data_IF_795760204906
#
_entry.id   IF_795760204906
#
_cell.length_a   1.000
_cell.length_b   1.000
_cell.length_c   1.000
_cell.angle_alpha   90.00
_cell.angle_beta   90.00
_cell.angle_gamma   90.00
#
_symmetry.space_group_name_H-M   'P 1'
#
loop_
_entity.id
_entity.type
_entity.pdbx_description
1 polymer ?
#
# COMPACT_ATOMS: atom_id res chain seq x y z
N UNK A 1 -31.01 96.67 29.58
CA UNK A 1 -31.27 96.76 28.01
C UNK A 1 -30.37 95.39 27.88
N UNK A 2 -30.70 94.73 26.99
CA UNK A 2 -30.37 93.45 26.29
C UNK A 2 -29.56 93.75 25.08
N UNK A 3 -27.83 93.74 25.08
CA UNK A 3 -27.00 94.05 24.04
C UNK A 3 -27.38 93.32 22.79
N UNK A 4 -27.45 93.17 21.99
CA UNK A 4 -27.09 92.12 20.65
C UNK A 4 -26.24 92.54 20.10
N UNK A 5 -24.99 91.11 19.84
CA UNK A 5 -24.12 90.94 19.36
C UNK A 5 -24.30 90.63 17.99
N UNK A 6 -22.98 91.68 17.15
CA UNK A 6 -23.33 91.12 15.88
C UNK A 6 -22.87 90.17 15.32
N UNK A 7 -23.41 88.75 14.72
CA UNK A 7 -23.58 88.13 13.86
C UNK A 7 -22.91 87.91 12.64
N UNK A 8 -21.84 87.52 12.80
CA UNK A 8 -20.57 87.59 11.48
C UNK A 8 -21.44 86.14 10.48
N UNK A 9 -21.42 86.00 9.45
CA UNK A 9 -21.79 84.80 8.92
C UNK A 9 -20.68 84.77 7.77
N UNK A 10 -19.77 83.49 8.25
CA UNK A 10 -18.70 83.39 7.18
C UNK A 10 -19.19 82.25 6.45
N UNK A 11 -19.62 82.20 5.48
CA UNK A 11 -19.60 80.86 4.61
C UNK A 11 -18.02 80.55 3.96
N UNK A 12 -17.47 79.40 4.90
CA UNK A 12 -16.23 78.84 4.54
C UNK A 12 -16.60 77.80 3.32
N UNK A 13 -16.02 77.88 2.68
CA UNK A 13 -15.72 76.86 1.42
C UNK A 13 -14.43 76.30 1.35
N UNK A 14 -14.18 74.74 2.24
CA UNK A 14 -13.35 73.64 2.08
C UNK A 14 -13.19 72.77 0.81
N UNK A 15 -12.41 72.98 -0.01
CA UNK A 15 -11.74 72.15 -0.70
C UNK A 15 -10.51 71.09 -0.48
N UNK A 16 -11.31 69.58 0.43
CA UNK A 16 -10.52 68.79 0.97
C UNK A 16 -9.59 67.86 -0.48
N UNK A 17 -8.45 68.16 -0.95
CA UNK A 17 -7.91 67.14 -1.81
C UNK A 17 -7.94 65.92 -1.54
N UNK A 18 -8.30 65.12 -1.92
CA UNK A 18 -8.12 63.51 -1.94
C UNK A 18 -6.98 63.01 -3.02
N UNK A 19 -5.90 62.45 -2.65
CA UNK A 19 -5.05 61.99 -3.74
C UNK A 19 -5.58 61.05 -4.39
N UNK A 20 -5.39 60.68 -5.56
CA UNK A 20 -6.09 59.99 -6.76
C UNK A 20 -5.63 58.43 -6.20
N UNK A 21 -4.78 58.10 -5.53
CA UNK A 21 -4.44 56.61 -5.20
C UNK A 21 -5.56 56.15 -3.73
N UNK A 22 -5.89 57.00 -3.41
CA UNK A 22 -7.11 57.37 -1.69
C UNK A 22 -8.53 57.71 -2.59
N UNK A 23 -8.86 58.06 -3.53
CA UNK A 23 -9.94 58.18 -4.33
C UNK A 23 -10.76 56.75 -4.02
N UNK A 24 -10.75 55.73 -4.20
CA UNK A 24 -11.48 54.64 -4.18
C UNK A 24 -12.26 54.61 -2.74
N UNK A 25 -10.68 55.17 -1.86
CA UNK A 25 -11.26 54.95 0.05
C UNK A 25 -11.89 55.43 0.46
N UNK A 26 -12.18 56.70 -0.42
CA UNK A 26 -13.36 58.08 0.32
C UNK A 26 -14.87 57.25 -0.45
N UNK A 27 -14.31 57.00 -1.46
CA UNK A 27 -15.85 56.74 -2.43
C UNK A 27 -16.67 55.53 -1.45
N UNK A 28 -15.69 54.60 -0.98
CA UNK A 28 -16.19 53.26 -0.30
C UNK A 28 -16.40 54.00 1.02
N UNK A 29 -15.65 55.20 1.68
CA UNK A 29 -16.33 55.43 3.37
C UNK A 29 -17.43 56.97 2.95
N UNK A 30 -17.67 57.29 2.08
CA UNK A 30 -19.03 58.28 1.34
C UNK A 30 -20.39 57.53 1.06
N UNK A 31 -19.77 56.37 0.22
CA UNK A 31 -21.14 55.14 0.11
C UNK A 31 -20.86 54.46 0.56
N UNK A 32 -20.76 53.67 1.75
CA UNK A 32 -20.37 51.86 2.07
C UNK A 32 -21.43 51.07 1.75
N UNK A 33 -22.60 51.43 1.23
CA UNK A 33 -23.80 50.53 0.80
C UNK A 33 -23.33 50.48 -0.84
N UNK A 34 -23.04 51.50 -1.64
CA UNK A 34 -22.80 51.42 -3.04
C UNK A 34 -21.49 50.77 -3.46
N UNK A 35 -20.57 50.72 -2.18
CA UNK A 35 -19.21 49.76 -2.14
C UNK A 35 -19.68 48.71 -2.12
N UNK A 36 -20.18 48.17 -1.11
CA UNK A 36 -20.62 46.83 -0.98
C UNK A 36 -21.33 45.89 -1.82
N UNK A 37 -22.47 46.87 -2.53
CA UNK A 37 -23.07 46.14 -3.84
C UNK A 37 -22.47 45.95 -5.15
N UNK A 38 -21.58 46.93 -5.09
CA UNK A 38 -20.08 46.87 -6.41
C UNK A 38 -19.39 45.63 -6.07
N UNK A 39 -18.93 45.57 -5.00
CA UNK A 39 -18.35 44.43 -4.11
C UNK A 39 -18.90 43.04 -4.74
N UNK A 40 -20.48 42.84 -4.35
CA UNK A 40 -20.48 41.67 -4.44
C UNK A 40 -21.15 41.26 -5.60
N UNK A 41 -21.44 42.66 -6.59
CA UNK A 41 -21.93 42.02 -7.82
C UNK A 41 -20.71 41.63 -8.49
N UNK A 42 -19.57 41.69 -8.32
CA UNK A 42 -18.05 41.82 -8.89
C UNK A 42 -17.98 39.88 -8.23
N UNK A 43 -18.41 39.93 -7.15
CA UNK A 43 -18.18 38.45 -6.72
C UNK A 43 -18.98 37.52 -7.57
N UNK A 44 -20.55 38.08 -7.50
CA UNK A 44 -21.49 37.29 -8.30
C UNK A 44 -21.20 37.11 -9.28
N UNK A 45 -20.49 38.21 -10.04
CA UNK A 45 -19.98 38.03 -11.97
C UNK A 45 -18.76 37.03 -11.70
N UNK A 46 -17.99 36.85 -10.93
CA UNK A 46 -17.04 35.45 -10.38
C UNK A 46 -17.50 34.66 -10.42
N UNK A 47 -18.55 34.32 -9.03
CA UNK A 47 -19.08 33.67 -9.22
C UNK A 47 -19.74 32.94 -10.71
N UNK A 48 -20.51 33.46 -11.20
CA UNK A 48 -21.06 33.23 -12.44
C UNK A 48 -19.95 32.61 -13.46
N UNK A 49 -18.73 33.04 -13.22
CA UNK A 49 -17.93 32.50 -14.24
C UNK A 49 -17.16 31.43 -13.72
N UNK A 50 -17.50 30.69 -12.53
CA UNK A 50 -16.94 29.43 -12.02
C UNK A 50 -15.93 29.49 -10.81
N UNK A 51 -15.51 30.79 -10.50
CA UNK A 51 -14.13 30.79 -10.00
C UNK A 51 -15.35 30.66 -8.17
N UNK A 52 -14.84 29.51 -7.44
CA UNK A 52 -15.40 29.58 -6.00
C UNK A 52 -14.51 30.44 -5.13
N UNK A 53 -14.88 31.35 -4.06
CA UNK A 53 -14.12 31.66 -2.75
C UNK A 53 -12.94 30.88 -2.34
N UNK A 54 -12.95 29.92 -2.55
CA UNK A 54 -11.64 28.89 -1.79
C UNK A 54 -10.73 29.05 -3.68
N UNK A 55 -10.72 29.63 -4.19
CA UNK A 55 -9.67 29.77 -5.72
C UNK A 55 -8.87 31.01 -5.55
N UNK A 56 -9.57 31.99 -4.52
CA UNK A 56 -9.67 33.15 -4.33
C UNK A 56 -8.48 33.64 -3.45
N UNK A 57 -6.69 33.81 -3.74
CA UNK A 57 -5.90 33.98 -2.79
C UNK A 57 -6.17 35.31 -2.22
N UNK A 58 -6.79 35.43 -0.91
CA UNK A 58 -6.32 36.49 -0.17
C UNK A 58 -5.29 36.86 0.28
N UNK A 59 -4.47 37.79 -0.65
CA UNK A 59 -3.66 39.33 -0.89
C UNK A 59 -3.79 40.08 0.59
N UNK A 60 -4.05 39.35 1.75
CA UNK A 60 -3.75 40.00 3.02
C UNK A 60 -2.84 41.38 2.85
N UNK A 61 -2.61 42.24 2.63
CA UNK A 61 -0.99 43.72 2.45
C UNK A 61 -1.00 43.98 4.07
N UNK A 62 -0.34 42.97 4.66
CA UNK A 62 0.62 43.26 5.86
C UNK A 62 2.47 42.62 5.64
N UNK A 63 2.94 43.19 5.38
CA UNK A 63 3.86 44.09 6.07
C UNK A 63 4.63 44.63 5.42
N UNK A 64 5.47 45.49 5.33
CA UNK A 64 6.85 45.98 4.88
C UNK A 64 7.64 45.35 4.95
N UNK A 65 8.74 45.23 4.00
CA UNK A 65 10.29 45.21 3.83
C UNK A 65 10.82 45.00 2.56
N UNK A 66 11.07 46.30 1.99
CA UNK A 66 11.97 46.36 0.59
C UNK A 66 13.64 45.53 1.06
N UNK A 67 14.27 45.13 0.20
CA UNK A 67 15.04 45.99 -0.60
C UNK A 67 15.04 45.66 -2.20
N UNK A 68 14.90 46.55 -3.26
CA UNK A 68 15.53 46.81 -4.58
C UNK A 68 16.24 45.38 -5.07
N UNK A 69 16.07 45.44 -6.50
CA UNK A 69 17.03 45.63 -7.30
C UNK A 69 16.61 46.13 -8.94
N UNK A 70 16.76 46.74 -9.47
CA UNK A 70 16.48 47.15 -11.06
C UNK A 70 16.24 46.24 -11.93
N UNK A 71 15.36 46.40 -13.02
CA UNK A 71 15.53 46.53 -14.54
C UNK A 71 14.21 47.20 -15.01
N UNK A 72 14.61 47.71 -16.25
CA UNK A 72 13.95 48.76 -16.78
C UNK A 72 13.63 48.08 -18.24
N UNK A 73 12.24 47.74 -18.61
CA UNK A 73 11.45 48.09 -20.00
C UNK A 73 12.61 47.70 -21.23
N UNK A 74 12.14 47.11 -22.12
CA UNK A 74 12.64 47.14 -23.95
C UNK A 74 11.73 46.40 -24.52
N UNK A 75 11.19 47.27 -25.33
CA UNK A 75 10.31 46.89 -26.58
C UNK A 75 11.03 46.94 -27.74
N UNK A 76 10.46 46.45 -28.95
CA UNK A 76 10.88 46.16 -30.46
C UNK A 76 12.02 44.68 -30.92
N UNK A 77 11.54 44.23 -31.63
CA UNK A 77 10.73 44.43 -32.85
C UNK A 77 11.27 43.17 -33.98
N UNK A 78 10.53 42.56 -34.69
CA UNK A 78 11.15 41.97 -35.65
C UNK A 78 12.39 41.10 -36.60
N UNK A 79 12.39 40.58 -38.02
CA UNK A 79 11.39 39.40 -37.94
C UNK A 79 12.36 38.43 -38.75
N UNK A 80 11.68 37.41 -39.43
CA UNK A 80 12.57 36.29 -40.22
C UNK A 80 12.63 34.65 -39.32
N UNK A 81 12.70 33.50 -39.98
CA UNK A 81 12.37 33.09 -40.82
C UNK A 81 11.75 31.29 -40.72
N UNK A 82 10.83 30.92 -41.74
CA UNK A 82 11.13 29.72 -42.89
C UNK A 82 12.14 28.85 -42.23
N UNK A 83 12.26 27.16 -42.47
CA UNK A 83 10.90 26.11 -43.01
C UNK A 83 12.14 24.89 -42.78
N UNK A 84 11.32 23.79 -42.32
CA UNK A 84 11.36 22.56 -43.46
C UNK A 84 12.48 22.06 -43.29
N UNK A 85 13.07 20.58 -43.67
CA UNK A 85 12.18 19.52 -43.63
C UNK A 85 13.16 18.23 -43.28
N UNK A 86 12.73 16.96 -43.26
CA UNK A 86 13.27 15.67 -43.32
C UNK A 86 14.49 14.95 -43.58
N UNK A 87 14.74 13.66 -43.42
CA UNK A 87 14.33 12.74 -43.43
C UNK A 87 14.89 11.41 -43.27
N UNK A 88 14.30 9.86 -42.36
CA UNK A 88 15.12 9.04 -43.19
C UNK A 88 15.70 7.97 -42.12
N UNK A 89 16.04 6.98 -41.75
CA UNK A 89 15.03 5.64 -42.23
C UNK A 89 15.42 4.52 -41.66
N UNK A 90 15.12 3.82 -40.33
CA UNK A 90 15.01 2.18 -40.91
C UNK A 90 14.44 1.75 -39.97
N UNK A 91 13.07 1.62 -39.75
CA UNK A 91 12.59 0.06 -40.92
C UNK A 91 13.29 -1.24 -39.98
N UNK A 92 12.36 -2.21 -39.68
CA UNK A 92 12.23 -3.71 -40.21
C UNK A 92 10.57 -3.96 -38.93
N UNK A 93 9.59 -3.91 -39.29
CA UNK A 93 8.85 -4.76 -39.85
C UNK A 93 8.75 -6.22 -38.98
N UNK A 94 7.37 -7.00 -38.86
CA UNK A 94 6.26 -6.99 -39.62
C UNK A 94 4.76 -7.44 -38.64
N UNK A 95 3.95 -6.95 -39.07
CA UNK A 95 2.48 -7.18 -38.87
C UNK A 95 1.91 -8.76 -38.70
N UNK A 96 0.65 -8.65 -37.98
CA UNK A 96 -0.69 -9.27 -38.42
C UNK A 96 -2.01 -8.14 -38.50
N UNK A 97 -2.65 -7.76 -39.33
CA UNK A 97 -4.21 -6.93 -39.37
C UNK A 97 -4.78 -8.25 -38.62
N UNK A 98 -6.27 -7.54 -38.62
CA UNK A 98 -7.31 -6.77 -38.66
C UNK A 98 -8.79 -6.81 -38.48
N UNK A 99 -9.31 -5.80 -37.93
CA UNK A 99 -11.13 -4.97 -38.21
C UNK A 99 -10.96 -4.63 -36.83
N UNK A 100 -10.97 -3.42 -36.90
CA UNK A 100 -12.05 -2.43 -37.51
C UNK A 100 -13.73 -2.31 -36.66
N UNK A 101 -14.41 -1.59 -35.76
CA UNK A 101 -13.96 0.02 -35.70
C UNK A 101 -15.17 0.03 -34.47
N UNK A 102 -14.79 0.75 -33.35
CA UNK A 102 -15.58 1.69 -32.39
C UNK A 102 -14.80 2.07 -31.83
N UNK A 103 -15.55 3.33 -31.84
CA UNK A 103 -14.93 5.07 -31.82
C UNK A 103 -14.29 5.25 -30.54
N UNK A 104 -13.10 5.42 -30.22
CA UNK A 104 -12.98 6.45 -29.04
C UNK A 104 -13.12 6.13 -27.37
N UNK A 105 -12.62 5.37 -27.15
CA UNK A 105 -12.07 5.04 -25.45
C UNK A 105 -10.45 4.79 -25.80
N UNK A 106 -10.00 6.03 -25.66
CA UNK A 106 -8.58 5.70 -25.84
C UNK A 106 -7.64 6.28 -24.95
N UNK A 107 -8.39 6.46 -23.12
CA UNK A 107 -7.62 7.03 -22.76
C UNK A 107 -7.07 6.01 -21.62
N UNK A 108 -6.51 5.03 -21.89
CA UNK A 108 -5.57 4.05 -21.07
C UNK A 108 -6.12 3.06 -20.13
N UNK A 109 -6.78 2.36 -20.22
CA UNK A 109 -7.01 0.78 -19.18
C UNK A 109 -5.66 0.79 -18.32
N UNK A 110 -6.01 1.19 -17.26
CA UNK A 110 -5.17 1.28 -15.75
C UNK A 110 -4.79 -0.25 -16.11
N UNK A 111 -3.16 -0.73 -15.98
CA UNK A 111 -2.97 -2.08 -15.82
C UNK A 111 -3.32 -1.87 -14.44
N UNK A 112 -3.88 -3.73 -14.60
CA UNK A 112 -3.74 -4.37 -13.16
C UNK A 112 -3.08 -4.69 -12.89
N UNK A 113 -3.00 -4.67 -11.36
CA UNK A 113 -1.59 -5.07 -10.38
C UNK A 113 -1.66 -6.05 -10.49
N UNK A 114 -0.03 -6.86 -10.77
CA UNK A 114 0.18 -8.05 -10.96
C UNK A 114 0.87 -8.80 -9.75
N UNK A 115 0.35 -9.32 -8.60
CA UNK A 115 1.05 -9.99 -7.51
C UNK A 115 2.53 -10.42 -7.75
N UNK A 116 2.28 -10.85 -8.82
CA UNK A 116 3.93 -11.59 -9.88
C UNK A 116 5.13 -10.19 -9.25
N UNK A 117 4.36 -9.06 -9.39
CA UNK A 117 5.60 -7.59 -9.42
C UNK A 117 5.50 -7.39 -8.59
N UNK A 118 4.71 -7.56 -7.48
CA UNK A 118 4.68 -7.42 -5.49
C UNK A 118 5.53 -8.17 -5.05
N UNK A 119 6.00 -9.83 -5.51
CA UNK A 119 7.11 -10.89 -4.88
C UNK A 119 8.32 -10.40 -5.02
N UNK A 120 8.49 -9.23 -6.12
CA UNK A 120 9.62 -8.75 -7.05
C UNK A 120 10.08 -7.64 -5.48
N UNK A 121 9.28 -7.07 -5.00
CA UNK A 121 9.59 -5.68 -4.28
C UNK A 121 10.78 -6.05 -3.30
N UNK A 122 11.51 -4.73 -2.59
CA UNK A 122 12.39 -5.34 -1.95
C UNK A 122 12.08 -6.11 -0.53
N UNK A 123 10.95 -5.46 0.08
CA UNK A 123 10.94 -5.45 1.35
C UNK A 123 10.22 -7.01 0.97
N UNK A 124 9.43 -7.56 0.20
CA UNK A 124 9.09 -8.90 0.63
C UNK A 124 10.72 -9.98 0.43
N UNK A 125 11.02 -9.67 -0.63
CA UNK A 125 12.65 -10.11 -0.79
C UNK A 125 13.48 -10.47 0.29
N UNK A 126 13.26 -9.03 1.27
CA UNK A 126 14.06 -9.41 2.44
C UNK A 126 13.92 -10.06 3.38
N UNK A 127 12.21 -10.32 3.36
CA UNK A 127 11.42 -10.88 4.52
C UNK A 127 11.72 -12.91 3.70
N UNK A 128 11.77 -12.95 2.70
CA UNK A 128 11.94 -14.19 2.20
C UNK A 128 13.66 -14.74 2.86
N UNK A 129 14.18 -13.78 2.72
CA UNK A 129 15.75 -14.20 3.33
C UNK A 129 16.03 -14.13 4.83
N UNK A 130 14.68 -13.46 5.27
CA UNK A 130 14.85 -13.57 6.81
C UNK A 130 14.34 -15.12 7.20
N UNK A 131 13.22 -15.45 6.63
CA UNK A 131 12.65 -16.67 6.54
C UNK A 131 13.44 -18.25 6.66
N UNK A 132 14.66 -17.91 5.30
CA UNK A 132 15.65 -18.59 5.21
C UNK A 132 16.52 -18.97 5.91
N UNK A 133 16.92 -17.49 7.08
CA UNK A 133 17.65 -17.84 7.96
C UNK A 133 17.21 -18.12 9.35
N UNK A 134 16.16 -18.02 9.33
CA UNK A 134 15.39 -18.40 10.38
C UNK A 134 14.69 -20.05 10.88
N UNK A 135 14.70 -20.52 9.37
CA UNK A 135 14.68 -22.08 9.09
C UNK A 135 16.10 -22.45 9.52
N UNK A 136 17.27 -22.34 9.10
CA UNK A 136 18.38 -22.83 8.78
C UNK A 136 19.04 -22.49 10.28
N UNK A 137 18.51 -21.81 11.51
CA UNK A 137 18.96 -21.76 12.55
C UNK A 137 18.12 -23.10 13.11
N UNK A 138 16.71 -23.02 12.74
CA UNK A 138 16.18 -23.92 13.86
C UNK A 138 16.64 -25.22 13.64
N UNK A 139 16.78 -25.69 12.38
CA UNK A 139 17.43 -26.63 11.61
C UNK A 139 19.00 -27.20 12.62
N UNK A 140 19.39 -26.12 12.67
CA UNK A 140 21.05 -26.50 13.65
C UNK A 140 20.33 -26.62 14.93
N UNK A 141 19.55 -25.70 15.52
CA UNK A 141 19.13 -25.97 17.09
C UNK A 141 18.48 -27.57 17.20
N UNK A 142 17.96 -28.03 16.32
CA UNK A 142 17.01 -29.57 16.07
C UNK A 142 18.51 -30.65 16.28
N UNK A 143 19.63 -30.26 15.17
CA UNK A 143 20.52 -30.99 14.96
C UNK A 143 21.23 -31.49 16.03
N UNK A 144 21.84 -29.97 17.13
CA UNK A 144 22.41 -30.24 18.27
C UNK A 144 21.50 -30.79 19.00
N UNK A 145 20.38 -30.97 19.30
CA UNK A 145 19.64 -31.59 20.40
C UNK A 145 19.30 -33.03 20.03
N UNK A 146 19.49 -33.57 18.53
CA UNK A 146 19.20 -34.86 18.11
C UNK A 146 20.77 -35.67 18.48
N UNK A 147 21.84 -34.75 17.91
CA UNK A 147 23.47 -35.20 18.61
C UNK A 147 23.00 -35.02 20.16
N UNK A 148 22.82 -34.35 21.37
CA UNK A 148 22.97 -34.14 22.67
C UNK A 148 21.98 -35.66 22.80
N UNK A 149 20.63 -35.68 22.75
CA UNK A 149 20.00 -37.27 22.82
C UNK A 149 20.51 -38.23 22.57
N UNK A 150 21.06 -38.49 21.36
CA UNK A 150 21.85 -39.54 20.95
C UNK A 150 22.97 -39.60 21.45
N UNK A 151 24.13 -38.84 21.93
CA UNK A 151 25.33 -39.16 22.94
C UNK A 151 24.29 -39.88 25.04
N UNK A 152 23.70 -38.77 24.89
CA UNK A 152 23.04 -39.46 26.37
C UNK A 152 22.53 -40.85 26.32
N UNK A 153 21.89 -41.17 25.17
CA UNK A 153 20.81 -42.83 25.32
C UNK A 153 22.51 -43.49 25.12
N UNK A 154 23.31 -43.28 24.24
CA UNK A 154 24.84 -44.23 24.13
C UNK A 154 25.39 -44.30 25.41
N UNK A 155 25.56 -43.31 26.39
CA UNK A 155 26.08 -43.51 27.39
C UNK A 155 25.40 -44.25 28.28
N UNK A 156 24.07 -43.89 28.16
CA UNK A 156 22.94 -44.71 29.52
C UNK A 156 23.04 -46.45 29.16
N UNK A 157 23.46 -46.77 27.77
CA UNK A 157 23.34 -48.01 27.17
C UNK A 157 24.73 -49.01 27.69
N UNK A 158 25.91 -47.86 27.18
CA UNK A 158 27.18 -48.52 27.77
C UNK A 158 27.23 -48.29 29.30
N UNK A 159 26.72 -47.66 30.10
CA UNK A 159 26.89 -47.76 31.73
C UNK A 159 26.34 -48.99 31.76
N UNK A 160 25.03 -49.46 31.61
CA UNK A 160 23.83 -50.11 31.73
C UNK A 160 24.37 -51.67 31.41
N UNK A 161 25.22 -51.86 30.08
CA UNK A 161 26.09 -53.07 29.55
C UNK A 161 27.76 -53.13 30.66
N UNK A 162 28.26 -52.33 30.71
CA UNK A 162 29.76 -52.23 31.81
C UNK A 162 28.97 -52.73 33.31
N UNK A 163 27.78 -52.27 33.69
CA UNK A 163 27.32 -52.77 35.42
C UNK A 163 27.12 -53.98 34.67
N UNK A 164 26.25 -54.62 33.75
CA UNK A 164 25.65 -56.08 33.97
C UNK A 164 27.07 -56.83 33.75
N UNK A 165 27.80 -56.19 33.06
CA UNK A 165 29.37 -57.41 32.76
C UNK A 165 30.33 -57.53 33.97
N UNK A 166 30.19 -56.42 34.54
CA UNK A 166 30.60 -56.21 36.35
C UNK A 166 29.71 -56.97 37.24
N UNK A 167 28.55 -57.19 37.02
CA UNK A 167 27.77 -58.11 37.84
C UNK A 167 28.54 -59.61 37.89
N UNK A 168 28.62 -60.10 37.08
CA UNK A 168 28.84 -60.92 36.18
C UNK A 168 30.07 -62.01 36.40
N UNK A 169 31.31 -61.07 36.03
CA UNK A 169 32.79 -61.02 36.53
C UNK A 169 32.55 -61.56 38.50
N UNK A 170 31.78 -60.60 39.09
CA UNK A 170 31.95 -60.62 40.49
C UNK A 170 31.30 -62.31 40.71
N UNK A 171 30.85 -62.28 40.00
CA UNK A 171 29.95 -63.72 40.30
C UNK A 171 30.77 -65.25 40.11
N UNK A 172 31.05 -64.76 38.88
CA UNK A 172 32.07 -65.97 38.28
C UNK A 172 33.29 -66.30 39.88
N UNK A 173 34.00 -65.33 39.62
CA UNK A 173 35.14 -64.88 41.33
C UNK A 173 34.38 -65.22 42.99
N UNK A 174 33.45 -65.43 43.00
CA UNK A 174 32.33 -65.37 44.17
C UNK A 174 32.55 -67.75 44.16
N UNK A 175 31.71 -67.94 42.87
CA UNK A 175 31.65 -69.13 42.96
C UNK A 175 33.12 -69.75 42.73
N UNK A 176 34.17 -69.27 42.35
CA UNK A 176 35.16 -70.32 42.31
C UNK A 176 36.26 -69.82 43.52
N UNK A 177 36.27 -69.51 44.70
CA UNK A 177 36.65 -68.82 45.55
C UNK A 177 35.79 -69.99 47.26
N UNK A 178 35.09 -70.61 46.60
CA UNK A 178 34.55 -71.54 47.60
C UNK A 178 34.31 -73.18 47.68
N UNK A 179 35.96 -73.79 47.19
CA UNK A 179 35.91 -75.09 47.06
C UNK A 179 37.16 -75.21 47.76
N UNK A 180 37.33 -75.88 48.65
CA UNK A 180 37.85 -76.47 49.60
C UNK A 180 37.33 -78.08 50.20
N UNK A 181 37.08 -79.25 49.68
CA UNK A 181 36.82 -80.05 50.24
C UNK A 181 35.72 -80.47 50.94
N UNK A 182 34.49 -81.13 50.32
CA UNK A 182 34.43 -82.92 51.17
C UNK A 182 33.93 -83.72 49.79
N UNK A 183 34.31 -85.03 50.24
CA UNK A 183 33.74 -86.32 49.26
C UNK A 183 32.45 -86.50 49.64
N UNK A 184 31.28 -86.79 48.51
CA UNK A 184 30.52 -87.83 48.91
C UNK A 184 29.17 -87.61 48.48
N UNK A 185 28.39 -88.77 47.64
CA UNK A 185 27.20 -88.95 46.91
C UNK A 185 26.08 -88.33 47.60
N UNK A 186 24.56 -87.90 47.08
CA UNK A 186 23.68 -88.51 46.90
C UNK A 186 22.68 -87.22 45.77
N UNK A 187 21.64 -87.44 45.16
CA UNK A 187 20.14 -86.81 45.19
C UNK A 187 20.00 -85.87 44.06
N UNK A 188 19.72 -86.16 43.13
CA UNK A 188 18.89 -85.59 42.07
C UNK A 188 18.17 -84.11 42.79
N UNK A 189 18.97 -83.10 42.67
CA UNK A 189 18.14 -81.54 43.30
C UNK A 189 18.61 -80.66 42.06
N UNK A 190 17.52 -80.40 40.74
CA UNK A 190 17.61 -79.52 40.06
C UNK A 190 17.82 -77.97 40.55
N UNK A 191 19.18 -77.93 40.62
CA UNK A 191 19.87 -76.34 40.84
C UNK A 191 18.79 -75.70 40.12
N UNK A 192 17.84 -74.40 40.51
CA UNK A 192 17.58 -73.52 39.23
C UNK A 192 18.58 -73.29 38.90
N UNK A 193 19.07 -72.96 37.78
CA UNK A 193 19.64 -72.59 36.48
C UNK A 193 19.38 -70.89 36.86
N UNK A 194 20.52 -70.25 37.13
CA UNK A 194 19.76 -68.55 37.54
C UNK A 194 19.69 -67.83 36.07
N UNK A 195 18.09 -68.25 35.63
CA UNK A 195 17.76 -67.77 34.90
C UNK A 195 17.07 -66.37 35.13
N UNK A 196 16.92 -66.05 36.67
CA UNK A 196 16.13 -64.87 37.76
C UNK A 196 16.90 -63.45 37.01
N UNK A 197 18.20 -63.71 37.37
CA UNK A 197 18.89 -62.37 37.09
C UNK A 197 19.14 -61.77 35.72
N UNK A 198 18.91 -62.73 34.76
CA UNK A 198 19.28 -62.59 33.28
C UNK A 198 18.40 -62.24 32.58
N UNK A 199 16.99 -62.46 33.20
CA UNK A 199 15.54 -61.84 33.09
C UNK A 199 15.31 -60.64 33.84
N UNK A 200 15.92 -60.26 34.74
CA UNK A 200 15.77 -58.97 35.63
C UNK A 200 16.62 -58.04 34.66
N UNK A 201 18.31 -58.36 33.70
CA UNK A 201 18.78 -58.02 33.02
C UNK A 201 18.02 -57.22 31.80
N UNK A 202 17.60 -58.39 31.26
CA UNK A 202 16.80 -58.24 30.09
C UNK A 202 15.67 -57.42 30.33
N UNK A 203 14.73 -57.54 31.46
CA UNK A 203 13.76 -56.70 31.36
C UNK A 203 14.34 -55.31 31.72
N UNK A 204 15.36 -54.63 32.54
CA UNK A 204 15.81 -53.50 32.25
C UNK A 204 16.42 -52.74 31.06
N UNK A 205 16.86 -53.61 30.06
CA UNK A 205 17.14 -53.25 29.09
C UNK A 205 16.04 -52.88 27.95
N UNK A 206 14.79 -53.96 28.05
CA UNK A 206 13.82 -53.43 27.13
C UNK A 206 13.26 -52.46 27.82
N UNK A 207 12.98 -51.86 29.38
CA UNK A 207 12.60 -50.58 29.89
C UNK A 207 13.33 -49.67 29.56
N UNK A 208 14.88 -49.80 29.02
CA UNK A 208 15.32 -48.61 29.00
C UNK A 208 15.68 -48.43 26.99
N UNK A 209 15.56 -49.28 26.58
CA UNK A 209 15.17 -49.10 25.21
C UNK A 209 13.65 -48.46 25.24
N UNK A 210 12.72 -48.59 25.89
CA UNK A 210 11.35 -48.02 25.54
C UNK A 210 11.16 -46.73 25.75
N UNK A 211 12.15 -46.34 26.89
CA UNK A 211 11.90 -45.15 27.61
C UNK A 211 12.69 -44.03 26.50
N UNK A 212 13.93 -44.40 25.96
CA UNK A 212 15.24 -44.08 25.17
C UNK A 212 14.17 -43.96 23.59
N UNK A 213 13.18 -45.18 23.38
CA UNK A 213 12.51 -44.77 22.11
C UNK A 213 11.23 -43.84 22.44
N UNK A 214 10.81 -43.51 23.18
CA UNK A 214 9.61 -42.11 23.89
C UNK A 214 10.24 -41.09 23.32
N UNK A 215 11.26 -41.37 24.36
CA UNK A 215 12.07 -39.61 24.84
C UNK A 215 12.60 -39.26 23.32
N UNK A 216 13.00 -40.16 22.35
CA UNK A 216 13.04 -39.75 20.84
C UNK A 216 12.33 -39.32 20.10
N UNK A 217 11.10 -40.11 20.10
CA UNK A 217 9.88 -39.92 18.99
C UNK A 217 9.29 -38.68 19.65
N UNK A 218 9.09 -38.47 21.25
CA UNK A 218 8.45 -37.07 21.53
C UNK A 218 9.16 -35.71 21.14
N UNK A 219 10.86 -36.43 20.85
CA UNK A 219 11.37 -34.88 20.54
C UNK A 219 11.27 -34.67 19.14
N UNK A 220 11.21 -35.74 18.74
CA UNK A 220 10.82 -35.68 16.97
C UNK A 220 9.49 -35.02 16.59
N UNK A 221 8.65 -35.51 17.54
CA UNK A 221 7.27 -34.70 17.12
C UNK A 221 7.16 -33.31 17.44
N UNK A 222 8.11 -32.64 18.78
CA UNK A 222 8.44 -31.73 19.06
C UNK A 222 9.55 -30.84 17.97
N UNK A 223 9.94 -31.33 17.55
CA UNK A 223 11.04 -30.74 16.10
C UNK A 223 9.61 -30.54 15.22
N UNK A 224 9.07 -31.36 14.90
CA UNK A 224 8.38 -31.26 13.48
C UNK A 224 7.64 -29.99 14.06
N UNK A 225 6.47 -30.17 14.92
CA UNK A 225 5.58 -28.89 15.99
C UNK A 225 6.53 -27.65 15.35
N UNK A 226 7.58 -27.34 15.91
CA UNK A 226 8.29 -26.24 16.14
C UNK A 226 8.60 -25.76 14.41
N UNK A 227 8.74 -26.31 13.07
CA UNK A 227 8.73 -26.53 12.12
C UNK A 227 7.31 -26.00 11.65
N UNK A 228 6.69 -26.66 11.76
CA UNK A 228 5.41 -26.21 10.91
C UNK A 228 4.86 -24.83 11.88
N UNK A 229 4.91 -24.53 13.08
CA UNK A 229 4.30 -23.22 13.88
C UNK A 229 5.30 -22.09 12.87
N UNK A 230 6.21 -22.37 12.98
CA UNK A 230 7.53 -21.58 12.02
C UNK A 230 6.94 -21.03 10.46
N UNK A 231 6.36 -22.21 9.91
CA UNK A 231 6.32 -21.77 8.74
C UNK A 231 4.75 -21.45 8.22
N UNK A 232 4.04 -21.69 9.18
CA UNK A 232 2.54 -21.19 9.60
C UNK A 232 2.61 -19.56 10.05
N UNK A 233 3.61 -18.94 10.50
CA UNK A 233 4.05 -18.26 10.84
C UNK A 233 4.70 -17.09 9.75
N UNK A 234 5.62 -18.12 8.89
CA UNK A 234 5.83 -17.36 7.63
C UNK A 234 4.83 -16.91 6.60
N UNK A 235 4.02 -17.75 6.52
CA UNK A 235 2.95 -17.63 5.97
C UNK A 235 2.17 -16.36 6.15
N UNK A 236 1.57 -16.00 6.99
CA UNK A 236 0.95 -15.08 7.67
C UNK A 236 1.85 -13.43 7.45
N UNK A 237 3.00 -14.07 7.68
CA UNK A 237 4.31 -12.83 7.61
C UNK A 237 4.27 -12.45 6.00
N UNK A 238 3.83 -13.83 5.44
CA UNK A 238 4.17 -13.18 3.53
C UNK A 238 3.29 -12.28 2.98
N UNK A 239 1.91 -12.99 3.82
CA UNK A 239 0.75 -12.12 2.99
C UNK A 239 0.54 -11.00 3.63
N UNK A 240 0.98 -10.80 4.97
CA UNK A 240 0.37 -9.22 5.18
C UNK A 240 1.83 -8.32 4.65
N UNK A 241 2.79 -8.68 4.30
CA UNK A 241 3.42 -7.77 3.59
C UNK A 241 2.77 -7.60 1.90
N UNK A 242 2.84 -8.38 1.68
CA UNK A 242 2.22 -8.66 -0.14
C UNK A 242 0.77 -7.76 0.04
N UNK A 243 -0.11 -7.76 1.41
CA UNK A 243 -1.49 -7.41 1.60
C UNK A 243 -1.00 -5.72 1.63
N UNK A 244 0.39 -5.32 2.64
CA UNK A 244 0.80 -3.65 2.24
C UNK A 244 1.28 -3.47 1.36
N UNK A 245 1.54 -4.11 0.30
CA UNK A 245 2.63 -3.75 -1.08
C UNK A 245 1.41 -3.39 -1.86
N UNK A 246 0.21 -4.67 -1.99
CA UNK A 246 -0.85 -4.41 -2.55
C UNK A 246 -1.59 -2.97 -2.19
N UNK A 247 -2.05 -2.98 -1.66
CA UNK A 247 -2.67 -1.60 -0.86
C UNK A 247 -2.19 -0.08 -1.15
N UNK A 248 -0.44 -0.19 -0.99
CA UNK A 248 0.52 1.17 -1.47
C UNK A 248 0.18 0.60 -2.95
N UNK A 249 0.45 0.33 -3.65
CA UNK A 249 -0.27 -0.06 -4.94
C UNK A 249 -1.27 0.34 -5.66
N UNK A 250 -2.29 -0.15 -4.52
CA UNK A 250 -3.79 0.17 -5.04
C UNK A 250 -3.68 2.06 -4.91
N UNK A 251 -3.05 2.20 -3.70
CA UNK A 251 -3.51 4.23 -3.24
C UNK A 251 -2.66 4.67 -4.60
N UNK A 252 -1.47 4.33 -4.98
CA UNK A 252 -1.02 4.65 -6.48
C UNK A 252 -1.72 4.97 -7.33
N UNK A 253 -2.43 3.85 -7.94
CA UNK A 253 -3.42 3.99 -8.93
C UNK A 253 -4.42 4.88 -8.66
N UNK A 254 -5.21 4.98 -7.21
CA UNK A 254 -5.78 5.86 -7.48
C UNK A 254 -5.83 7.54 -7.57
N UNK A 255 -4.19 7.63 -6.71
CA UNK A 255 -3.48 8.95 -6.76
C UNK A 255 -3.82 9.36 -8.53
N UNK A 256 -3.31 8.23 -9.17
CA UNK A 256 -2.72 8.31 -10.64
C UNK A 256 -4.26 8.67 -11.35
N UNK A 257 -5.03 7.72 -11.19
CA UNK A 257 -6.78 8.09 -11.56
C UNK A 257 -6.99 9.64 -11.16
N UNK A 258 -6.94 10.11 -10.08
CA UNK A 258 -7.45 11.30 -9.84
C UNK A 258 -7.01 12.60 -10.44
N UNK A 259 -5.12 12.53 -10.21
CA UNK A 259 -4.81 13.42 -11.39
C UNK A 259 -5.07 13.83 -12.77
N UNK A 260 -5.51 12.41 -13.12
CA UNK A 260 -6.44 12.38 -14.58
C UNK A 260 -7.47 12.84 -14.94
N UNK A 261 -8.10 12.56 -13.89
CA UNK A 261 -9.93 13.53 -13.73
C UNK A 261 -9.73 14.98 -13.63
N UNK A 262 -8.84 15.40 -12.75
CA UNK A 262 -8.61 16.78 -11.95
C UNK A 262 -7.50 17.88 -13.89
N UNK A 263 -6.71 16.75 -14.47
CA UNK A 263 -6.52 17.49 -15.53
C UNK A 263 -7.60 17.74 -16.88
N UNK A 264 -8.29 16.73 -16.68
CA UNK A 264 -9.40 16.18 -17.59
C UNK A 264 -10.21 17.50 -17.50
N UNK A 265 -11.00 17.92 -15.78
CA UNK A 265 -11.42 18.72 -15.33
C UNK A 265 -11.19 20.30 -15.80
N UNK A 266 -9.60 20.51 -15.82
CA UNK A 266 -9.26 21.87 -15.90
C UNK A 266 -9.52 22.21 -17.27
N UNK A 267 -9.21 20.80 -18.47
CA UNK A 267 -9.47 21.03 -19.94
C UNK A 267 -10.24 21.47 -20.58
N UNK A 268 -11.57 20.85 -20.00
CA UNK A 268 -13.00 20.95 -19.60
C UNK A 268 -13.43 22.56 -19.15
N UNK A 269 -13.05 23.48 -18.15
CA UNK A 269 -13.08 24.62 -17.92
C UNK A 269 -12.13 25.75 -19.29
N UNK A 270 -10.87 25.47 -19.74
CA UNK A 270 -10.63 26.06 -20.67
C UNK A 270 -11.57 25.70 -21.91
N UNK A 271 -12.02 24.99 -22.17
CA UNK A 271 -12.58 24.64 -23.62
C UNK A 271 -14.13 25.07 -23.50
N UNK A 272 -14.31 25.31 -22.20
CA UNK A 272 -15.71 26.61 -22.22
C UNK A 272 -15.77 27.86 -22.36
N UNK A 273 -13.95 28.59 -21.51
CA UNK A 273 -13.53 29.72 -21.64
C UNK A 273 -13.68 29.93 -22.96
N UNK A 274 -12.95 29.24 -24.00
CA UNK A 274 -12.44 29.06 -25.17
C UNK A 274 -13.71 29.47 -26.06
N UNK A 275 -14.60 28.33 -25.67
CA UNK A 275 -15.85 28.32 -26.73
C UNK A 275 -16.76 29.69 -26.38
N UNK A 276 -16.83 30.44 -25.52
CA UNK A 276 -17.63 31.21 -25.06
C UNK A 276 -16.95 32.55 -25.37
N UNK A 277 -15.65 32.72 -26.05
CA UNK A 277 -14.99 34.07 -26.41
C UNK A 277 -14.87 33.59 -27.77
N UNK A 278 -15.33 32.20 -28.40
CA UNK A 278 -15.03 32.56 -29.67
C UNK A 278 -16.94 32.27 -30.22
N UNK A 279 -17.99 32.44 -29.58
CA UNK A 279 -19.39 32.19 -29.97
C UNK A 279 -19.31 34.25 -29.84
N UNK A 280 -18.55 34.49 -28.71
CA UNK A 280 -19.07 35.96 -28.64
C UNK A 280 -18.11 36.65 -29.94
N UNK A 281 -16.93 36.42 -30.42
CA UNK A 281 -16.65 36.95 -31.17
C UNK A 281 -17.39 36.54 -32.75
N UNK A 282 -18.12 35.37 -32.88
CA UNK A 282 -18.88 34.82 -33.85
C UNK A 282 -20.29 36.39 -34.18
N UNK A 283 -20.73 36.43 -32.86
CA UNK A 283 -22.40 37.16 -32.83
C UNK A 283 -21.37 38.58 -33.39
N UNK A 284 -20.26 39.47 -32.81
CA UNK A 284 -19.93 40.56 -32.92
C UNK A 284 -19.39 40.41 -34.84
N UNK A 285 -18.64 39.89 -35.41
CA UNK A 285 -18.32 39.70 -36.66
C UNK A 285 -19.45 39.44 -37.62
N UNK A 286 -20.61 39.08 -37.16
CA UNK A 286 -21.86 39.12 -38.14
C UNK A 286 -22.50 40.32 -38.40
N UNK A 287 -22.12 40.30 -39.47
CA UNK A 287 -22.89 41.26 -40.76
C UNK A 287 -24.30 41.44 -40.78
N UNK A 288 -24.85 40.43 -40.33
CA UNK A 288 -26.56 40.37 -40.59
C UNK A 288 -27.10 41.31 -39.19
N UNK A 289 -26.45 41.36 -38.52
CA UNK A 289 -26.93 42.05 -37.18
C UNK A 289 -26.78 43.23 -37.10
N UNK A 290 -27.61 44.03 -37.48
CA UNK A 290 -27.92 45.57 -37.68
C UNK A 290 -27.79 46.50 -36.70
N UNK A 291 -28.55 45.96 -35.62
CA UNK A 291 -28.90 46.76 -34.48
C UNK A 291 -28.45 46.17 -32.97
N UNK A 292 -28.05 47.71 -32.55
CA UNK A 292 -26.89 46.70 -30.97
C UNK A 292 -28.36 45.96 -30.57
N UNK A 293 -29.64 46.74 -30.12
CA UNK A 293 -30.41 46.00 -29.60
C UNK A 293 -30.72 44.21 -29.84
N UNK A 294 -30.28 44.56 -30.72
CA UNK A 294 -30.98 42.27 -31.79
C UNK A 294 -29.07 41.87 -31.38
N UNK A 295 -28.12 42.52 -31.57
CA UNK A 295 -26.85 42.17 -31.19
C UNK A 295 -26.70 41.79 -29.52
N UNK A 296 -27.38 42.40 -28.87
CA UNK A 296 -27.39 42.28 -27.22
C UNK A 296 -28.13 41.29 -26.99
N UNK A 297 -29.91 40.88 -27.59
CA UNK A 297 -30.78 39.56 -27.54
C UNK A 297 -29.71 38.52 -27.66
N UNK A 298 -28.91 38.50 -29.01
CA UNK A 298 -28.04 37.74 -29.43
C UNK A 298 -27.20 36.71 -28.38
N UNK A 299 -26.48 37.59 -27.83
CA UNK A 299 -25.84 37.74 -26.84
C UNK A 299 -26.31 36.62 -25.56
N UNK A 300 -27.47 37.63 -24.76
CA UNK A 300 -28.17 36.91 -23.88
C UNK A 300 -28.42 35.97 -24.24
N UNK A 301 -29.27 35.31 -25.30
CA UNK A 301 -29.73 34.06 -25.53
C UNK A 301 -28.38 33.13 -25.58
N UNK A 302 -27.10 33.02 -26.40
CA UNK A 302 -26.36 32.49 -26.54
C UNK A 302 -25.83 32.10 -25.01
N UNK A 303 -25.51 33.54 -24.55
CA UNK A 303 -25.05 33.17 -22.82
C UNK A 303 -25.81 32.04 -22.14
N UNK A 304 -27.21 32.43 -22.21
CA UNK A 304 -27.85 31.50 -21.64
C UNK A 304 -27.77 29.71 -21.82
N UNK A 305 -27.98 29.43 -23.82
CA UNK A 305 -27.54 28.62 -23.86
C UNK A 305 -26.44 27.93 -23.59
N UNK A 306 -25.16 28.65 -23.50
CA UNK A 306 -23.80 28.37 -22.87
C UNK A 306 -23.79 27.78 -21.98
N UNK A 307 -24.24 28.79 -20.57
CA UNK A 307 -24.85 28.28 -19.22
C UNK A 307 -25.48 26.99 -19.41
N UNK A 308 -26.51 26.25 -20.04
CA UNK A 308 -27.36 25.28 -19.79
C UNK A 308 -26.14 24.10 -20.54
N UNK A 309 -25.36 24.18 -21.30
CA UNK A 309 -24.62 23.46 -22.22
C UNK A 309 -23.82 22.91 -20.93
N UNK A 310 -22.91 24.20 -20.51
CA UNK A 310 -21.45 23.85 -19.72
C UNK A 310 -21.86 23.48 -18.04
N UNK A 311 -22.61 23.71 -17.88
CA UNK A 311 -23.43 22.84 -16.78
C UNK A 311 -24.02 21.43 -17.02
N UNK A 312 -24.44 20.95 -18.01
CA UNK A 312 -24.92 19.62 -18.53
C UNK A 312 -23.31 18.61 -18.80
N UNK A 313 -22.58 19.68 -19.22
CA UNK A 313 -20.87 19.13 -19.81
C UNK A 313 -20.59 18.27 -18.38
N UNK A 314 -20.05 19.78 -17.74
CA UNK A 314 -19.60 19.35 -16.49
C UNK A 314 -20.20 18.09 -15.66
N UNK A 315 -21.71 18.10 -15.35
CA UNK A 315 -22.61 17.51 -14.39
C UNK A 315 -22.01 16.09 -15.62
N UNK A 316 -21.94 15.88 -16.52
CA UNK A 316 -21.66 14.80 -17.33
C UNK A 316 -20.29 14.03 -16.86
N UNK A 317 -19.40 14.95 -17.22
CA UNK A 317 -17.85 14.88 -16.57
C UNK A 317 -17.97 14.61 -15.62
N UNK A 318 -18.53 14.77 -14.16
CA UNK A 318 -18.48 14.51 -12.49
C UNK A 318 -18.75 13.29 -12.36
N UNK A 319 -20.27 13.05 -13.06
CA UNK A 319 -20.63 11.58 -13.12
C UNK A 319 -20.18 10.43 -13.84
N UNK A 320 -19.05 10.69 -14.91
CA UNK A 320 -18.11 10.22 -15.61
C UNK A 320 -16.99 9.67 -14.61
N UNK A 321 -16.20 10.67 -14.17
CA UNK A 321 -15.07 10.64 -12.89
C UNK A 321 -15.29 9.55 -11.44
N UNK A 322 -16.64 10.06 -10.81
CA UNK A 322 -17.13 9.22 -10.46
C UNK A 322 -17.39 7.74 -10.57
N UNK A 323 -17.73 7.33 -11.42
CA UNK A 323 -18.31 5.92 -12.35
C UNK A 323 -16.62 5.35 -12.19
N UNK A 324 -15.67 5.92 -12.90
CA UNK A 324 -14.31 5.74 -13.08
C UNK A 324 -13.16 4.96 -11.70
N UNK A 325 -13.91 5.97 -10.80
CA UNK A 325 -13.13 5.66 -9.22
C UNK A 325 -13.89 4.48 -8.29
N UNK A 326 -15.32 4.64 -8.56
CA UNK A 326 -16.32 3.50 -8.00
C UNK A 326 -15.83 1.93 -8.95
N UNK A 327 -15.36 1.77 -10.10
CA UNK A 327 -15.18 0.87 -11.14
C UNK A 327 -13.37 0.43 -10.47
N UNK A 328 -12.50 1.10 -10.06
CA UNK A 328 -11.56 1.32 -9.77
C UNK A 328 -11.49 0.89 -8.22
N UNK A 329 -12.35 1.60 -7.20
CA UNK A 329 -12.28 0.93 -5.75
C UNK A 329 -12.79 -0.31 -6.06
N UNK A 330 -13.78 -0.93 -6.68
CA UNK A 330 -14.25 -1.93 -6.83
C UNK A 330 -13.55 -3.54 -7.45
N UNK A 331 -12.63 -2.97 -8.43
CA UNK A 331 -11.75 -3.91 -8.48
C UNK A 331 -10.34 -4.41 -7.32
N UNK A 332 -10.47 -3.03 -6.88
CA UNK A 332 -8.87 -2.94 -5.80
C UNK A 332 -9.27 -4.06 -4.41
N UNK A 333 -11.20 -3.72 -4.62
CA UNK A 333 -11.58 -4.86 -3.71
C UNK A 333 -11.57 -6.07 -3.83
N UNK A 334 -12.04 -6.53 -4.89
CA UNK A 334 -12.01 -7.65 -5.60
C UNK A 334 -10.79 -8.18 -5.66
N UNK A 335 -9.39 -7.45 -5.44
CA UNK A 335 -8.12 -8.45 -5.68
C UNK A 335 -7.59 -8.49 -3.89
N UNK A 336 -7.90 -7.39 -3.37
CA UNK A 336 -7.81 -7.72 -2.18
C UNK A 336 -8.23 -9.09 -1.51
N UNK A 337 -9.67 -9.52 -1.80
CA UNK A 337 -10.58 -10.24 -1.24
C UNK A 337 -9.53 -11.83 -2.21
N UNK A 338 -9.27 -11.59 -3.00
CA UNK A 338 -8.60 -12.70 -3.72
C UNK A 338 -7.41 -13.06 -2.84
N UNK A 339 -6.90 -11.79 -3.02
CA UNK A 339 -5.40 -12.59 -1.71
C UNK A 339 -5.26 -12.80 -0.32
N UNK A 340 -7.16 -12.27 0.51
CA UNK A 340 -7.24 -13.45 1.27
C UNK A 340 -7.26 -14.35 1.29
N UNK A 341 -8.50 -14.57 0.28
CA UNK A 341 -8.61 -16.39 -0.20
C UNK A 341 -7.40 -16.60 -0.68
N UNK A 342 -6.32 -16.45 -0.91
CA UNK A 342 -4.91 -17.32 -1.21
C UNK A 342 -4.07 -17.40 -0.19
N UNK A 343 -4.39 -16.23 1.07
CA UNK A 343 -3.28 -16.55 2.21
C UNK A 343 -4.11 -17.42 2.86
N UNK A 344 -5.71 -17.71 3.13
CA UNK A 344 -6.43 -18.56 3.95
C UNK A 344 -6.34 -19.84 3.40
N UNK A 345 -5.72 -20.26 1.50
CA UNK A 345 -5.61 -21.82 0.88
C UNK A 345 -4.25 -22.22 1.33
N UNK A 346 -3.26 -21.36 1.19
CA UNK A 346 -1.96 -21.60 1.52
C UNK A 346 -2.02 -22.40 3.02
N UNK A 347 -2.33 -21.66 3.99
CA UNK A 347 -2.33 -21.40 4.96
C UNK A 347 -3.25 -23.30 5.76
N UNK A 348 -4.48 -23.63 4.81
CA UNK A 348 -5.02 -24.62 4.89
C UNK A 348 -4.42 -25.62 4.05
N UNK A 349 -3.66 -25.40 3.45
CA UNK A 349 -2.66 -26.63 2.54
C UNK A 349 -1.18 -26.68 3.58
N UNK A 350 -0.87 -26.08 4.12
CA UNK A 350 0.15 -26.18 5.22
C UNK A 350 -0.65 -27.19 6.59
N UNK A 351 -1.32 -26.44 6.98
CA UNK A 351 -2.20 -27.89 8.10
C UNK A 351 -2.93 -28.88 7.60
N UNK A 352 -3.01 -29.24 6.37
CA UNK A 352 -3.60 -30.39 6.40
C UNK A 352 -2.08 -30.78 5.43
N UNK A 353 -0.76 -30.90 5.36
CA UNK A 353 0.64 -30.84 5.33
C UNK A 353 0.89 -31.96 6.30
N UNK A 354 0.81 -30.95 7.61
CA UNK A 354 1.27 -31.30 8.82
C UNK A 354 -0.16 -32.01 9.61
N UNK A 355 -0.90 -32.41 9.15
CA UNK A 355 -1.95 -33.59 9.53
C UNK A 355 -1.57 -35.04 9.08
N UNK A 356 -1.09 -34.59 7.50
CA UNK A 356 -0.92 -36.06 6.94
C UNK A 356 0.61 -36.32 7.89
N UNK A 357 1.53 -35.90 7.53
CA UNK A 357 2.83 -36.11 8.65
C UNK A 357 2.25 -36.74 10.19
N UNK A 358 1.87 -35.99 10.74
CA UNK A 358 1.85 -35.92 12.32
C UNK A 358 0.70 -37.73 12.15
N UNK A 359 0.02 -38.18 11.08
CA UNK A 359 -0.96 -39.36 10.79
C UNK A 359 0.43 -40.71 10.41
N UNK A 360 1.11 -40.10 9.34
CA UNK A 360 2.29 -41.09 8.98
C UNK A 360 3.48 -40.88 10.18
N UNK A 361 3.81 -40.95 10.96
CA UNK A 361 4.54 -40.73 12.28
C UNK A 361 4.28 -42.43 13.18
N UNK A 362 5.52 -42.61 12.88
CA UNK A 362 5.74 -43.83 13.93
C UNK A 362 6.22 -44.07 14.83
N UNK A 363 6.55 -45.05 15.89
CA UNK A 363 7.64 -44.82 17.06
C UNK A 363 9.29 -44.70 16.31
N UNK A 364 9.93 -43.39 16.63
CA UNK A 364 11.34 -43.42 16.08
C UNK A 364 11.84 -44.02 17.31
N UNK A 365 13.32 -44.65 16.39
CA UNK A 365 14.40 -45.25 17.51
C UNK A 365 15.50 -44.84 16.83
N UNK A 366 16.97 -44.76 17.59
CA UNK A 366 18.04 -44.17 17.25
C UNK A 366 18.56 -45.47 17.16
N UNK A 367 19.24 -45.92 15.60
CA UNK A 367 20.40 -46.86 15.57
C UNK A 367 21.30 -46.51 16.12
#
# INVERSE_FOLDING_TARGET
>A
MPMVLPCLFVRIVIKTYVPDELSGLVDALADPRAYVSAQEKRTEALYNMGVEDSDIVEVTSSSLKTPSNKSMLRINGGPLDQNYESLKSAVLSKDSARSNTEATDGRQKMEAINIGDLKKDKCFQKLVRKFQKDMNELKKRHQKQRGSVQKQQQMTVDKLICDSYKQSKWRTVANSAGSQKHQSLSYMKSEPIPHNVDMTNNYKMKSLVLSQTDEWSSMMRRHERECHDLRRSQIKEEFECLGKLLQDAQKQQMNMLKLRLEAENKDLKQAQTKKSMEDARAIQQDKNIKTKAERDRRIKEMNEKNLKVFCEERKRLAIKAQKHEEQLMKRHGEQYEQLEKDAEKELELEEMSHRETQLASKPEFIC
#
